data_IF_304041121903
#
_entry.id   IF_304041121903
#
_cell.length_a   1.000
_cell.length_b   1.000
_cell.length_c   1.000
_cell.angle_alpha   90.00
_cell.angle_beta   90.00
_cell.angle_gamma   90.00
#
_symmetry.space_group_name_H-M   'P 1'
#
loop_
_entity.id
_entity.type
_entity.pdbx_description
1 polymer ?
#
# COMPACT_ATOMS: atom_id res chain seq x y z
N UNK A 1 -6.78 -3.26 4.19
CA UNK A 1 -7.36 -2.25 3.54
C UNK A 1 -6.74 -0.95 3.64
N UNK A 2 -6.60 -0.20 3.00
CA UNK A 2 -6.28 1.42 3.34
C UNK A 2 -7.44 2.07 3.68
N UNK A 3 -7.36 2.29 4.84
CA UNK A 3 -8.47 3.73 5.55
C UNK A 3 -8.06 4.81 5.42
N UNK A 4 -6.89 5.16 5.17
CA UNK A 4 -6.51 6.38 5.01
C UNK A 4 -4.81 6.61 4.27
N UNK A 5 -4.54 7.44 3.54
CA UNK A 5 -3.30 7.52 2.68
C UNK A 5 -2.80 9.02 2.57
N UNK A 6 -1.10 9.33 2.78
CA UNK A 6 -1.11 10.57 2.44
C UNK A 6 0.58 10.61 2.07
N UNK A 7 0.39 10.66 0.52
CA UNK A 7 1.21 11.38 -0.30
C UNK A 7 2.01 12.27 -0.62
N UNK A 8 2.72 12.78 0.28
CA UNK A 8 2.90 14.74 0.83
C UNK A 8 4.77 13.95 0.58
N UNK A 9 5.56 15.24 -0.06
CA UNK A 9 6.77 15.29 0.28
C UNK A 9 6.70 15.58 1.77
N UNK A 10 7.77 14.00 2.33
CA UNK A 10 8.48 14.85 3.58
C UNK A 10 7.57 13.74 4.42
N UNK A 11 6.17 13.59 3.75
CA UNK A 11 5.25 12.75 4.87
C UNK A 11 4.65 11.67 4.34
N UNK A 12 5.31 10.07 4.32
CA UNK A 12 4.01 9.39 3.93
C UNK A 12 3.64 8.44 5.12
N UNK A 13 2.42 8.34 5.32
CA UNK A 13 1.88 7.86 5.94
C UNK A 13 0.36 6.76 5.70
N UNK A 14 0.31 5.81 5.93
CA UNK A 14 -1.13 4.96 5.69
C UNK A 14 -1.48 4.48 6.66
N UNK A 15 -2.87 4.68 6.81
CA UNK A 15 -3.51 3.64 7.89
C UNK A 15 -4.33 2.27 7.45
N UNK A 16 -4.12 1.30 7.98
CA UNK A 16 -4.25 0.26 7.44
C UNK A 16 -5.30 -0.32 8.56
N UNK A 17 -6.09 -1.24 8.12
CA UNK A 17 -7.49 -1.94 8.51
C UNK A 17 -7.19 -3.45 8.04
N UNK A 18 -7.79 -4.40 8.79
CA UNK A 18 -7.79 -5.81 8.89
C UNK A 18 -6.42 -6.21 9.12
N UNK A 19 -4.83 -5.22 9.59
CA UNK A 19 -3.97 -5.65 9.77
C UNK A 19 -3.77 -7.41 10.61
N UNK A 20 -2.81 -8.26 10.04
CA UNK A 20 -2.54 -9.52 11.06
C UNK A 20 -1.13 -9.16 11.41
N UNK A 21 -1.07 -9.35 12.41
CA UNK A 21 0.31 -9.40 13.75
C UNK A 21 1.06 -10.37 13.64
N UNK A 22 1.91 -10.97 13.26
CA UNK A 22 2.51 -12.07 13.71
C UNK A 22 3.08 -12.16 15.06
N UNK A 23 3.17 -13.64 15.82
CA UNK A 23 3.59 -13.71 17.02
C UNK A 23 4.90 -13.22 16.90
N UNK A 24 5.82 -13.34 16.06
CA UNK A 24 7.49 -13.04 16.06
C UNK A 24 7.52 -11.50 15.60
N UNK A 25 6.49 -10.75 15.93
CA UNK A 25 6.72 -9.43 15.75
C UNK A 25 7.15 -8.96 17.37
N UNK A 26 8.43 -8.22 17.37
CA UNK A 26 8.75 -7.71 18.51
C UNK A 26 7.83 -7.02 19.57
N UNK A 27 7.25 -6.19 18.84
CA UNK A 27 5.85 -5.39 19.31
C UNK A 27 4.45 -6.18 20.00
N UNK A 28 4.41 -7.48 19.24
CA UNK A 28 3.23 -8.40 19.82
C UNK A 28 3.67 -8.71 21.20
N UNK A 29 3.01 -8.46 21.97
CA UNK A 29 3.11 -9.53 23.75
C UNK A 29 2.59 -10.87 23.37
N UNK A 30 1.28 -11.19 22.63
CA UNK A 30 0.78 -12.02 22.25
C UNK A 30 1.31 -13.37 22.00
N UNK A 31 1.40 -14.65 22.04
CA UNK A 31 1.81 -15.74 21.57
C UNK A 31 1.27 -16.25 20.53
N UNK A 32 0.03 -15.77 20.03
CA UNK A 32 -0.77 -16.09 18.78
C UNK A 32 -1.13 -14.82 18.25
N UNK A 33 -1.17 -15.18 16.76
CA UNK A 33 -1.65 -13.96 15.96
C UNK A 33 -2.97 -13.06 16.70
N UNK A 34 -2.51 -11.61 16.36
CA UNK A 34 -3.42 -10.99 16.32
C UNK A 34 -3.74 -10.12 15.30
N UNK A 35 -5.25 -9.53 15.23
CA UNK A 35 -5.69 -8.66 14.81
C UNK A 35 -5.73 -7.50 14.69
N UNK A 36 -5.61 -6.57 13.99
CA UNK A 36 -5.52 -5.26 14.15
C UNK A 36 -6.04 -3.71 13.15
N UNK A 37 -6.89 -2.50 13.69
CA UNK A 37 -7.85 -2.16 12.70
C UNK A 37 -6.87 -0.54 12.78
N UNK A 38 -6.91 0.37 11.85
CA UNK A 38 -6.16 1.57 12.44
C UNK A 38 -4.76 1.31 12.14
N UNK A 39 -3.93 0.52 12.21
CA UNK A 39 -2.68 0.54 12.16
C UNK A 39 -1.81 1.47 10.87
N UNK A 40 -1.51 2.55 11.89
CA UNK A 40 -1.06 3.38 11.58
C UNK A 40 0.89 3.76 11.15
N UNK A 41 0.88 3.07 9.73
CA UNK A 41 2.71 3.16 9.12
C UNK A 41 2.56 4.08 8.59
N UNK A 42 4.30 4.02 9.36
CA UNK A 42 4.65 6.08 8.54
C UNK A 42 6.08 5.52 8.29
N UNK A 43 6.64 6.23 7.05
CA UNK A 43 7.80 6.71 6.58
C UNK A 43 8.67 7.82 6.85
N UNK A 44 9.16 8.11 7.74
CA UNK A 44 10.27 9.08 7.67
C UNK A 44 11.16 9.98 6.72
N UNK A 45 11.29 10.74 6.49
CA UNK A 45 11.95 11.54 5.86
C UNK A 45 11.42 10.80 4.16
N UNK A 46 9.83 10.61 3.78
CA UNK A 46 9.74 10.21 3.01
C UNK A 46 9.68 10.96 1.26
N UNK A 47 10.41 10.27 0.91
CA UNK A 47 10.42 10.72 -1.08
C UNK A 47 9.64 9.14 -1.88
N UNK A 48 8.72 9.78 -2.32
CA UNK A 48 7.79 8.73 -3.43
C UNK A 48 8.93 8.90 -4.96
N UNK A 49 9.47 7.55 -4.57
CA UNK A 49 10.44 6.77 -5.92
C UNK A 49 9.49 6.88 -7.39
N UNK A 50 8.17 6.45 -7.41
CA UNK A 50 7.70 6.01 -8.47
C UNK A 50 6.58 6.15 -7.94
N UNK A 51 5.48 6.06 -8.76
CA UNK A 51 3.95 5.71 -8.89
C UNK A 51 3.54 5.03 -10.12
N UNK A 52 3.04 3.95 -10.49
CA UNK A 52 2.37 2.94 -11.90
C UNK A 52 1.41 2.26 -11.40
N UNK A 53 0.57 3.11 -12.45
CA UNK A 53 -0.63 2.28 -12.70
C UNK A 53 -0.11 0.64 -13.88
N UNK A 54 -0.23 -0.30 -13.00
CA UNK A 54 0.18 -1.18 -13.75
C UNK A 54 -0.99 -1.78 -15.03
N UNK A 55 -0.35 -2.25 -16.30
CA UNK A 55 -0.59 -2.77 -17.11
C UNK A 55 -1.44 -3.83 -17.39
N UNK A 56 -2.52 -4.38 -18.05
CA UNK A 56 -2.69 -5.35 -18.13
C UNK A 56 -3.28 -5.76 -20.08
N UNK A 57 -3.80 -7.10 -19.68
CA UNK A 57 -3.65 -7.73 -21.18
C UNK A 57 -5.70 -7.72 -21.33
N UNK A 58 -6.31 -7.26 -22.55
CA UNK A 58 -7.61 -7.47 -22.44
C UNK A 58 -7.45 -9.17 -23.55
N UNK A 59 -8.46 -9.97 -22.96
CA UNK A 59 -8.58 -11.30 -23.99
C UNK A 59 -10.06 -11.46 -24.23
N UNK A 60 -10.07 -12.05 -25.75
CA UNK A 60 -11.54 -12.54 -26.04
C UNK A 60 -12.39 -13.64 -25.35
N UNK A 61 -13.31 -13.80 -25.63
CA UNK A 61 -14.24 -14.94 -24.72
C UNK A 61 -13.42 -16.46 -24.94
N UNK A 62 -12.91 -16.49 -26.43
CA UNK A 62 -12.25 -17.70 -26.59
C UNK A 62 -10.58 -17.81 -25.61
N UNK A 63 -10.08 -16.70 -25.64
CA UNK A 63 -8.52 -16.06 -24.42
C UNK A 63 -7.74 -16.02 -25.31
N UNK A 64 -7.71 -15.79 -26.21
CA UNK A 64 -6.69 -14.92 -27.50
C UNK A 64 -7.14 -13.70 -27.29
N UNK A 65 -5.80 -13.09 -26.83
CA UNK A 65 -4.44 -12.14 -26.55
C UNK A 65 -5.71 -11.08 -27.65
N UNK A 66 -6.28 -9.86 -27.06
CA UNK A 66 -6.49 -8.90 -28.02
C UNK A 66 -5.97 -7.86 -28.00
N UNK A 67 -5.30 -7.01 -26.48
CA UNK A 67 -4.76 -5.95 -26.79
C UNK A 67 -3.91 -6.03 -25.22
N UNK A 68 -2.56 -5.60 -25.11
CA UNK A 68 -2.00 -5.38 -24.24
C UNK A 68 -1.80 -3.78 -23.65
N UNK A 69 -2.03 -3.35 -22.76
CA UNK A 69 -2.09 -2.24 -21.87
C UNK A 69 -0.99 -1.75 -21.51
N UNK A 70 0.25 -1.23 -21.79
CA UNK A 70 1.35 -0.80 -20.70
C UNK A 70 1.10 -0.33 -19.85
N UNK A 71 2.37 -0.53 -18.62
CA UNK A 71 2.39 0.13 -17.16
C UNK A 71 2.72 1.39 -17.59
N UNK A 72 1.47 2.50 -16.74
CA UNK A 72 1.81 3.53 -16.88
C UNK A 72 2.29 4.75 -15.55
N UNK A 73 3.82 5.51 -16.23
CA UNK A 73 3.94 6.04 -14.74
C UNK A 73 3.04 7.15 -14.44
N UNK A 74 2.21 7.59 -13.24
CA UNK A 74 1.40 8.08 -12.89
C UNK A 74 2.06 9.80 -12.46
N UNK A 75 2.11 10.76 -13.24
CA UNK A 75 2.56 12.02 -13.18
C UNK A 75 2.25 12.43 -11.77
N UNK A 76 3.07 13.58 -11.14
CA UNK A 76 3.34 13.61 -9.42
C UNK A 76 2.13 14.91 -9.32
N UNK A 77 1.71 15.20 -9.99
CA UNK A 77 0.47 16.47 -10.01
C UNK A 77 -0.99 15.43 -9.85
N UNK A 78 -0.99 14.42 -9.94
CA UNK A 78 -2.30 13.10 -10.07
C UNK A 78 -1.55 12.35 -9.04
N UNK A 79 -0.97 12.52 -7.86
CA UNK A 79 -0.90 11.93 -6.85
C UNK A 79 -1.70 11.82 -6.42
N UNK A 80 -2.51 13.09 -5.65
CA UNK A 80 -3.16 13.20 -4.76
C UNK A 80 -4.93 12.66 -5.21
N UNK A 81 -4.88 12.64 -6.96
CA UNK A 81 -6.29 11.90 -7.49
C UNK A 81 -6.02 10.48 -7.25
N UNK A 82 -4.68 10.08 -7.35
CA UNK A 82 -5.03 8.89 -7.00
C UNK A 82 -4.82 7.97 -5.96
N UNK A 83 -4.12 8.76 -4.82
CA UNK A 83 -4.34 8.77 -3.47
C UNK A 83 -5.40 8.81 -3.00
N UNK A 84 -7.08 9.23 -3.70
CA UNK A 84 -8.40 9.09 -3.79
C UNK A 84 -8.83 7.95 -4.24
N UNK A 85 -8.44 7.51 -5.27
CA UNK A 85 -8.38 6.07 -5.79
C UNK A 85 -8.04 4.91 -4.65
N UNK A 86 -6.67 5.36 -3.93
CA UNK A 86 -6.10 3.88 -2.83
C UNK A 86 -6.79 3.70 -2.04
N UNK A 87 -8.02 4.71 -1.84
CA UNK A 87 -8.81 5.32 -0.27
C UNK A 87 -9.54 3.66 -0.37
N UNK A 88 -9.80 2.76 0.78
CA UNK A 88 -10.54 1.86 0.76
C UNK A 88 -9.79 0.79 -0.16
N UNK A 89 -8.70 0.73 -0.65
CA UNK A 89 -8.02 -0.08 -1.82
C UNK A 89 -7.32 -1.34 -0.44
N UNK A 90 -7.00 -2.40 -1.26
CA UNK A 90 -6.23 -3.55 -0.62
C UNK A 90 -5.29 -3.52 -1.28
N UNK A 91 -4.08 -3.72 -0.22
CA UNK A 91 -2.71 -4.06 -0.54
C UNK A 91 -2.67 -5.55 -0.52
N UNK A 92 -1.99 -5.88 -1.78
CA UNK A 92 -1.45 -7.60 -1.93
C UNK A 92 0.11 -7.33 -1.34
N UNK A 93 0.86 -6.55 -1.32
CA UNK A 93 1.85 -7.30 -1.41
C UNK A 93 2.75 -5.67 -0.70
N UNK A 94 3.59 -6.02 0.41
CA UNK A 94 4.25 -4.65 0.73
C UNK A 94 5.47 -5.52 1.24
N UNK A 95 6.59 -5.35 0.26
CA UNK A 95 8.02 -5.52 0.58
C UNK A 95 8.83 -4.38 0.98
N UNK A 96 9.96 -4.75 1.79
CA UNK A 96 11.14 -3.34 2.03
C UNK A 96 12.38 -4.09 1.37
N UNK A 97 12.83 -4.08 0.07
CA UNK A 97 14.32 -4.00 -0.02
C UNK A 97 15.29 -3.06 -0.51
N UNK A 98 16.35 -3.06 0.03
CA UNK A 98 17.22 -2.01 0.20
C UNK A 98 17.20 -1.04 0.20
N UNK A 99 15.89 -0.71 1.38
CA UNK A 99 15.93 0.51 1.48
C UNK A 99 14.63 1.22 0.75
N UNK A 100 13.57 0.42 -0.01
CA UNK A 100 12.91 0.81 -0.97
C UNK A 100 11.57 -0.07 -0.63
N UNK A 101 11.10 0.52 0.31
CA UNK A 101 9.06 0.00 0.65
C UNK A 101 8.29 -0.18 -0.80
N UNK A 102 8.02 -0.79 -1.06
CA UNK A 102 7.34 -1.41 -2.48
C UNK A 102 5.60 -1.72 -1.95
N UNK A 103 4.92 -0.65 -2.45
CA UNK A 103 3.44 -1.48 -2.19
C UNK A 103 2.65 -1.38 -3.61
N UNK A 104 2.16 -2.88 -3.85
CA UNK A 104 1.11 -3.57 -4.57
C UNK A 104 -0.73 -2.87 -3.86
N UNK A 105 -1.14 -2.44 -4.64
CA UNK A 105 -2.51 -2.02 -4.25
C UNK A 105 -3.38 -2.10 -5.39
N UNK A 106 -4.99 -2.35 -4.92
CA UNK A 106 -6.15 -2.64 -6.00
C UNK A 106 -6.01 -1.32 -5.43
N UNK A 107 -6.96 -0.48 -6.32
CA UNK A 107 -7.43 0.93 -6.00
C UNK A 107 -9.20 0.80 -6.22
N UNK A 108 -9.89 1.33 -5.91
CA UNK A 108 -11.40 1.13 -6.33
C UNK A 108 -12.19 1.14 -7.44
N UNK A 109 -11.28 1.60 -8.48
CA UNK A 109 -11.45 1.35 -10.03
C UNK A 109 -11.27 0.30 -10.67
N UNK A 110 -10.71 -0.83 -10.27
CA UNK A 110 -10.71 -1.84 -10.87
C UNK A 110 -9.16 -1.88 -11.31
N UNK A 111 -7.94 -1.20 -10.74
CA UNK A 111 -6.63 -0.86 -11.40
C UNK A 111 -5.52 -0.72 -10.30
N UNK A 112 -4.67 -1.71 -10.71
CA UNK A 112 -3.36 -1.97 -9.70
C UNK A 112 -2.39 -0.87 -9.29
N UNK A 113 -1.33 -0.63 -8.48
CA UNK A 113 -0.59 0.63 -8.24
C UNK A 113 0.40 -0.17 -7.71
N UNK A 114 1.20 0.17 -8.36
CA UNK A 114 2.88 0.00 -7.85
C UNK A 114 3.04 1.14 -7.11
N UNK A 115 3.61 1.40 -5.91
CA UNK A 115 4.14 2.27 -4.79
C UNK A 115 5.46 2.33 -4.65
N UNK A 116 6.44 3.17 -4.98
CA UNK A 116 7.49 3.30 -4.59
C UNK A 116 8.20 3.55 -3.89
N UNK A 117 8.42 3.49 -2.48
CA UNK A 117 8.62 5.10 -1.36
C UNK A 117 10.17 4.51 -0.50
N UNK A 118 10.73 5.90 -0.55
CA UNK A 118 12.36 5.23 1.01
C UNK A 118 12.28 6.05 1.99
N UNK A 119 12.93 6.44 2.52
CA UNK A 119 13.38 7.45 3.61
C UNK A 119 13.65 6.70 4.84
N UNK A 120 14.22 7.53 5.95
CA UNK A 120 15.42 7.13 7.23
C UNK A 120 14.34 5.96 7.98
N UNK A 121 13.52 5.46 7.71
CA UNK A 121 12.86 4.60 8.31
C UNK A 121 11.37 4.37 8.91
N UNK A 122 10.76 2.93 9.00
CA UNK A 122 9.30 3.37 9.23
C UNK A 122 8.91 3.46 10.70
N UNK A 123 7.58 3.67 11.24
CA UNK A 123 6.70 3.45 12.47
C UNK A 123 6.04 2.85 12.06
N UNK A 124 5.16 2.22 13.28
CA UNK A 124 4.16 1.47 13.11
C UNK A 124 3.12 1.40 14.53
N UNK A 125 2.34 2.13 13.98
CA UNK A 125 1.49 2.08 15.29
C UNK A 125 0.01 1.77 15.87
N UNK A 126 -0.39 0.85 16.80
CA UNK A 126 -1.98 0.82 16.89
C UNK A 126 -2.22 0.14 18.13
N UNK A 127 -3.77 0.18 18.33
CA UNK A 127 -4.36 0.50 19.60
C UNK A 127 -3.92 -1.56 19.87
N UNK A 128 -3.24 -1.19 20.85
CA UNK A 128 -3.04 -2.44 21.66
C UNK A 128 -3.83 -2.67 22.55
N UNK A 129 -4.66 -2.37 23.00
CA UNK A 129 -5.61 -2.62 23.77
C UNK A 129 -6.97 -3.56 22.97
N UNK A 130 -7.66 -4.60 23.68
CA UNK A 130 -8.83 -5.10 23.03
C UNK A 130 -9.86 -4.22 23.70
N UNK A 131 -10.43 -3.27 22.79
CA UNK A 131 -11.87 -2.97 23.58
C UNK A 131 -12.90 -4.16 23.68
N UNK A 132 -13.32 -4.41 25.06
CA UNK A 132 -13.82 -5.64 25.35
C UNK A 132 -15.11 -5.03 25.19
#
# INVERSE_FOLDING_TARGET
>A
MVGDIQLTERMFHLVLDNVKICPENSCNRDIRMMRTNELLFKISDAEIISLVEEGYNEYDADGNLKHTYPDEEVEKAKYDEVAQVLLEGIIYELTLQSGVYTFIIDGTNDRTYALKVTGSGDTQEWNRFLEV
#
